data_IF_564371319197
#
_entry.id   IF_564371319197
#
_cell.length_a   1.000
_cell.length_b   1.000
_cell.length_c   1.000
_cell.angle_alpha   90.00
_cell.angle_beta   90.00
_cell.angle_gamma   90.00
#
_symmetry.space_group_name_H-M   'P 1'
#
loop_
_entity.id
_entity.type
_entity.pdbx_description
1 polymer ?
#
# COMPACT_ATOMS: atom_id res chain seq x y z
N UNK A 1 32.84 2.48 -18.13
CA UNK A 1 31.46 1.07 -18.56
C UNK A 1 30.60 1.22 -17.11
N UNK A 2 29.15 1.97 -17.43
CA UNK A 2 28.46 2.32 -16.22
C UNK A 2 27.54 0.77 -16.25
N UNK A 3 27.62 0.38 -14.85
CA UNK A 3 26.44 -0.83 -14.67
C UNK A 3 25.29 -0.64 -14.44
N UNK A 4 24.27 -0.45 -14.60
CA UNK A 4 23.31 -0.45 -14.59
C UNK A 4 22.75 -1.11 -13.05
N UNK A 5 21.88 -0.69 -12.27
CA UNK A 5 21.42 -1.25 -11.07
C UNK A 5 20.30 -1.95 -10.91
N UNK A 6 20.00 -3.26 -10.69
CA UNK A 6 19.11 -4.25 -10.81
C UNK A 6 17.72 -3.76 -10.70
N UNK A 7 17.06 -4.56 -11.90
CA UNK A 7 15.76 -4.45 -11.78
C UNK A 7 15.10 -5.12 -10.68
N UNK A 8 14.49 -4.41 -9.92
CA UNK A 8 14.24 -5.55 -8.83
C UNK A 8 12.57 -5.86 -9.17
N UNK A 9 12.90 -7.12 -9.39
CA UNK A 9 11.69 -7.93 -10.53
C UNK A 9 10.56 -7.75 -9.31
N UNK A 10 9.08 -6.63 -9.07
CA UNK A 10 7.98 -6.81 -9.09
C UNK A 10 7.57 -8.77 -8.78
N UNK A 11 6.95 -8.98 -7.90
CA UNK A 11 6.65 -10.37 -8.14
C UNK A 11 5.29 -10.36 -8.93
N UNK A 12 5.48 -11.39 -9.60
CA UNK A 12 4.04 -11.77 -10.43
C UNK A 12 2.74 -11.12 -9.88
N UNK A 13 2.12 -10.26 -10.11
CA UNK A 13 0.79 -10.09 -9.87
C UNK A 13 -0.12 -11.58 -9.96
N UNK A 14 -0.15 -12.45 -8.77
CA UNK A 14 -1.23 -13.58 -8.66
C UNK A 14 -2.50 -12.82 -9.77
N UNK A 15 -2.73 -13.93 -10.57
CA UNK A 15 -3.91 -13.67 -11.64
C UNK A 15 -4.69 -13.29 -10.93
N UNK A 16 -5.57 -12.30 -10.50
CA UNK A 16 -6.49 -12.00 -10.09
C UNK A 16 -6.08 -11.02 -8.87
N UNK A 17 -5.22 -9.83 -9.11
CA UNK A 17 -5.39 -8.98 -7.56
C UNK A 17 -7.24 -8.55 -7.73
N UNK A 18 -7.82 -8.77 -6.68
CA UNK A 18 -9.04 -8.19 -6.52
C UNK A 18 -9.26 -6.82 -5.27
N UNK A 19 -9.62 -5.97 -6.34
CA UNK A 19 -9.81 -4.65 -4.86
C UNK A 19 -11.27 -4.72 -4.95
N UNK A 20 -11.75 -4.95 -3.39
CA UNK A 20 -12.37 -5.43 -2.90
C UNK A 20 -13.44 -3.93 -2.33
N UNK A 21 -13.54 -2.53 -3.31
CA UNK A 21 -14.32 -1.85 -2.79
C UNK A 21 -15.98 -2.06 -2.22
N UNK A 22 -15.94 -2.84 -2.49
CA UNK A 22 -17.74 -2.59 -1.92
C UNK A 22 -17.82 -3.35 -0.92
N UNK A 23 -16.82 -4.09 0.18
CA UNK A 23 -17.14 -4.49 0.97
C UNK A 23 -16.43 -3.67 2.16
N UNK A 24 -17.57 -3.90 3.51
CA UNK A 24 -17.40 -2.93 4.43
C UNK A 24 -16.18 -3.83 5.08
N UNK A 25 -15.38 -3.31 6.00
CA UNK A 25 -14.56 -3.82 6.74
C UNK A 25 -14.87 -4.00 8.52
N UNK A 26 -15.08 -5.04 8.85
CA UNK A 26 -15.21 -5.12 10.53
C UNK A 26 -14.28 -4.47 11.01
N UNK A 27 -14.17 -4.56 12.35
CA UNK A 27 -13.60 -3.91 13.33
C UNK A 27 -11.43 -4.37 13.32
N UNK A 28 -11.78 -6.00 12.80
CA UNK A 28 -10.50 -6.77 12.48
C UNK A 28 -9.86 -6.01 12.01
N UNK A 29 -10.15 -5.56 11.10
CA UNK A 29 -9.30 -4.45 9.77
C UNK A 29 -8.42 -3.47 10.15
N UNK A 30 -9.28 -2.89 11.14
CA UNK A 30 -8.47 -1.58 11.56
C UNK A 30 -7.28 -1.72 12.97
N UNK A 31 -5.97 -3.23 12.58
CA UNK A 31 -5.23 -3.62 13.49
C UNK A 31 -3.85 -3.39 12.63
N UNK A 32 -2.81 -3.02 13.54
CA UNK A 32 -1.37 -3.10 13.26
C UNK A 32 -1.58 -1.58 11.94
N UNK A 33 -0.57 -1.00 12.16
CA UNK A 33 0.31 0.11 11.48
C UNK A 33 1.26 -0.02 10.68
N UNK A 34 0.96 0.88 8.99
CA UNK A 34 2.12 0.86 8.37
C UNK A 34 2.63 2.01 8.16
N UNK A 35 3.59 2.90 7.50
CA UNK A 35 4.42 3.89 7.33
C UNK A 35 4.34 3.74 5.36
N UNK A 36 3.29 4.52 4.94
CA UNK A 36 3.74 5.13 3.36
C UNK A 36 4.07 6.12 3.23
N UNK A 37 5.22 6.47 2.36
CA UNK A 37 5.56 7.54 2.03
C UNK A 37 5.49 7.65 0.58
N UNK A 38 4.95 8.79 0.52
CA UNK A 38 3.90 8.65 -0.67
C UNK A 38 4.65 10.68 -1.87
N UNK A 39 4.96 10.13 -2.77
CA UNK A 39 5.33 11.35 -4.15
C UNK A 39 7.13 11.80 -3.80
N UNK A 40 6.96 12.64 -4.55
CA UNK A 40 8.45 12.91 -5.00
C UNK A 40 9.09 14.12 -3.61
N UNK A 41 8.06 14.07 -2.39
CA UNK A 41 8.57 14.99 -1.15
C UNK A 41 8.31 13.92 -0.25
N UNK A 42 8.20 12.72 -1.09
CA UNK A 42 8.78 11.85 0.23
C UNK A 42 7.77 11.71 1.82
N UNK A 43 6.47 12.03 1.49
CA UNK A 43 5.19 12.82 2.32
C UNK A 43 4.77 11.26 3.25
N UNK A 44 5.05 11.57 4.61
CA UNK A 44 4.68 9.93 4.86
C UNK A 44 3.14 10.27 6.13
N UNK A 45 2.75 8.76 5.64
CA UNK A 45 1.34 8.43 6.05
C UNK A 45 0.98 7.30 7.00
N UNK A 46 0.28 7.30 7.84
CA UNK A 46 0.30 5.94 8.96
C UNK A 46 -1.02 5.58 8.37
N UNK A 47 -0.96 4.28 8.25
CA UNK A 47 -2.60 3.88 8.30
C UNK A 47 -2.18 2.83 9.00
N UNK A 48 -4.02 1.84 8.58
CA UNK A 48 -3.82 0.89 9.03
C UNK A 48 -3.82 -0.52 8.24
N UNK A 49 -2.79 -1.27 8.63
CA UNK A 49 -2.02 -2.33 7.48
C UNK A 49 -3.10 -3.50 6.88
N UNK A 50 -4.10 -3.67 8.01
CA UNK A 50 -5.46 -5.15 7.55
C UNK A 50 -5.88 -3.88 6.99
N UNK A 51 -6.64 -2.88 6.76
CA UNK A 51 -7.34 -2.24 6.53
C UNK A 51 -7.03 -1.79 4.86
N UNK A 52 -5.67 -1.63 4.47
CA UNK A 52 -5.08 -1.02 3.40
C UNK A 52 -5.29 -2.78 2.81
N UNK A 53 -4.39 -3.89 3.28
CA UNK A 53 -4.17 -5.35 2.63
C UNK A 53 -5.89 -6.02 2.54
N UNK A 54 -7.12 -5.83 3.42
CA UNK A 54 -8.70 -6.37 3.08
C UNK A 54 -8.80 -5.48 1.28
N UNK A 55 -8.40 -4.07 1.45
CA UNK A 55 -8.80 -3.17 0.25
C UNK A 55 -7.89 -3.52 -0.93
N UNK A 56 -6.72 -4.20 -0.88
CA UNK A 56 -5.42 -3.84 -1.78
C UNK A 56 -4.96 -4.96 -2.01
N UNK A 57 -4.86 -6.04 -3.02
CA UNK A 57 -3.96 -7.14 -2.79
C UNK A 57 -2.61 -6.54 -3.17
N UNK A 58 -2.62 -5.54 -3.85
CA UNK A 58 -1.19 -4.71 -3.65
C UNK A 58 -0.60 -4.82 -2.23
N UNK A 59 -0.97 -4.17 -1.99
CA UNK A 59 -0.77 -3.79 -0.32
C UNK A 59 -0.50 -5.51 0.49
N UNK A 60 -1.14 -6.32 0.09
CA UNK A 60 -1.45 -7.40 1.48
C UNK A 60 -0.21 -8.55 0.38
N UNK A 61 -0.01 -8.32 -1.13
CA UNK A 61 1.84 -9.05 -1.61
C UNK A 61 2.74 -8.21 -0.68
N UNK A 62 2.98 -6.42 -0.55
CA UNK A 62 3.80 -6.26 0.26
C UNK A 62 3.99 -6.40 1.19
N UNK A 63 3.23 -6.54 2.14
CA UNK A 63 3.09 -6.34 3.58
C UNK A 63 3.38 -7.75 4.40
N UNK A 64 2.35 -8.61 3.37
CA UNK A 64 2.26 -10.23 4.27
C UNK A 64 3.16 -11.14 3.31
N UNK A 65 3.84 -10.64 2.32
CA UNK A 65 5.21 -11.49 1.67
C UNK A 65 6.32 -11.13 2.45
N UNK A 66 7.15 -11.86 2.42
CA UNK A 66 8.65 -11.99 2.75
C UNK A 66 9.62 -10.77 2.15
N UNK A 67 8.90 -9.44 1.71
CA UNK A 67 9.97 -9.03 1.34
C UNK A 67 10.21 -7.56 2.40
N UNK A 68 11.41 -6.77 2.29
CA UNK A 68 11.74 -5.58 2.72
C UNK A 68 10.81 -5.17 3.41
N UNK A 69 9.78 -4.50 2.93
CA UNK A 69 8.74 -3.87 2.85
C UNK A 69 7.73 -4.24 4.38
N UNK A 70 7.46 -5.88 4.57
CA UNK A 70 6.70 -6.43 5.45
C UNK A 70 7.68 -6.82 6.45
N UNK A 71 8.66 -6.37 6.80
CA UNK A 71 9.77 -6.32 8.19
C UNK A 71 10.05 -5.03 8.46
N UNK A 72 9.93 -3.94 7.61
CA UNK A 72 9.83 -1.93 7.76
C UNK A 72 8.65 -2.05 8.35
N UNK A 73 7.73 -2.49 7.73
CA UNK A 73 6.40 -1.92 8.05
C UNK A 73 6.22 -0.56 7.40
N UNK A 74 6.81 -0.61 5.99
CA UNK A 74 7.16 1.29 5.22
C UNK A 74 7.10 1.05 3.99
N UNK A 75 6.41 1.29 3.31
CA UNK A 75 6.59 1.31 1.50
C UNK A 75 5.96 2.82 1.20
N UNK A 76 7.94 2.71 0.30
CA UNK A 76 7.90 4.14 -0.88
C UNK A 76 6.65 4.08 -1.94
N UNK A 77 6.04 4.59 -2.61
CA UNK A 77 5.23 4.93 -3.37
C UNK A 77 5.62 6.22 -4.27
N UNK A 78 6.62 6.50 -4.84
CA UNK A 78 7.52 7.89 -5.40
C UNK A 78 6.49 8.64 -6.09
N UNK A 79 5.95 7.21 -7.35
CA UNK A 79 4.89 7.91 -8.84
C UNK A 79 3.22 8.35 -8.29
N UNK A 80 2.84 8.15 -7.09
CA UNK A 80 1.67 8.24 -6.02
C UNK A 80 1.85 9.97 -6.25
N UNK A 81 1.01 10.59 -6.69
CA UNK A 81 0.88 12.28 -6.29
C UNK A 81 0.06 12.16 -4.62
N UNK A 82 0.39 13.09 -4.41
CA UNK A 82 0.35 13.51 -2.62
C UNK A 82 -1.28 13.58 -2.79
N UNK A 83 -2.28 14.51 -3.50
CA UNK A 83 -3.29 14.47 -3.21
C UNK A 83 -4.20 13.37 -4.10
N UNK A 84 -3.62 12.63 -4.52
CA UNK A 84 -4.37 11.40 -5.14
C UNK A 84 -4.41 10.37 -3.77
N UNK A 85 -3.20 10.34 -3.17
CA UNK A 85 -3.23 9.51 -1.87
C UNK A 85 -4.45 10.25 -0.72
N UNK A 86 -3.90 11.48 -0.81
CA UNK A 86 -5.05 12.06 0.52
C UNK A 86 -7.08 11.83 0.07
N UNK A 87 -7.15 11.63 -1.21
CA UNK A 87 -8.48 11.06 -1.80
C UNK A 87 -8.67 9.46 -1.36
N UNK A 88 -7.49 8.81 -1.60
CA UNK A 88 -7.70 7.58 -1.56
C UNK A 88 -7.69 7.04 0.39
N UNK A 89 -6.99 8.00 0.83
CA UNK A 89 -6.80 7.66 2.53
C UNK A 89 -8.17 8.43 2.93
N UNK A 90 -8.76 9.33 2.47
CA UNK A 90 -10.02 9.73 3.35
C UNK A 90 -11.17 8.63 2.63
N UNK A 91 -11.17 7.80 1.72
CA UNK A 91 -12.07 7.12 1.21
C UNK A 91 -11.91 5.54 1.67
N UNK A 92 -10.72 5.45 2.11
CA UNK A 92 -10.15 4.14 3.10
C UNK A 92 -11.13 4.51 4.21
N UNK A 93 -10.86 4.93 4.64
CA UNK A 93 -11.52 5.46 6.11
C UNK A 93 -13.09 5.66 6.56
N UNK A 94 -13.46 6.41 5.34
CA UNK A 94 -14.87 7.42 5.21
C UNK A 94 -16.09 6.28 4.50
N UNK A 95 -15.06 5.73 3.56
CA UNK A 95 -16.15 4.92 2.57
C UNK A 95 -17.19 5.96 1.59
N UNK A 96 -16.63 7.33 1.95
CA UNK A 96 -17.23 8.37 0.76
C UNK A 96 -15.96 9.53 -0.41
N UNK A 97 -17.35 9.96 -0.90
CA UNK A 97 -16.58 10.69 -2.10
C UNK A 97 -16.47 11.91 -1.61
#
# INVERSE_FOLDING_TARGET
>A
MSTLPAQQSAAKPASGAVSTPDKQPSTEHFQGTVTLIVGKKKKAYTLHKDLLCFYSDYFRAAFNGSFKEAAERKLELPNVEEHIFEGAQLWLYTRNF
#
